data_IF_371525118176
#
_entry.id   IF_371525118176
#
_cell.length_a   1.000
_cell.length_b   1.000
_cell.length_c   1.000
_cell.angle_alpha   90.00
_cell.angle_beta   90.00
_cell.angle_gamma   90.00
#
_symmetry.space_group_name_H-M   'P 1'
#
loop_
_entity.id
_entity.type
_entity.pdbx_description
1 polymer ?
#
# COMPACT_ATOMS: atom_id res chain seq x y z
N UNK A 1 -0.44 -11.30 6.99
CA UNK A 1 -0.52 -10.90 5.84
C UNK A 1 -2.21 -10.18 5.22
N UNK A 2 -1.97 -9.12 4.89
CA UNK A 2 -3.71 -8.16 4.39
C UNK A 2 -3.25 -7.84 2.79
N UNK A 3 -3.92 -8.26 2.03
CA UNK A 3 -3.80 -7.46 0.75
C UNK A 3 -4.03 -6.40 0.45
N UNK A 4 -3.73 -5.39 0.04
CA UNK A 4 -4.23 -3.97 -0.37
C UNK A 4 -4.88 -3.82 -1.65
N UNK A 5 -5.95 -3.01 -2.25
CA UNK A 5 -6.47 -2.64 -3.33
C UNK A 5 -5.48 -2.60 -4.49
N UNK A 6 -4.58 -2.42 -4.35
CA UNK A 6 -3.50 -1.79 -5.04
C UNK A 6 -2.84 -2.96 -6.18
N UNK A 7 -2.52 -2.65 -7.09
CA UNK A 7 -1.77 -3.60 -8.26
C UNK A 7 -0.39 -2.58 -8.74
N UNK A 8 0.69 -3.01 -8.81
CA UNK A 8 1.79 -1.94 -9.47
C UNK A 8 1.02 -2.03 -11.34
N UNK A 9 2.50 -1.87 -12.23
CA UNK A 9 2.21 -1.47 -13.31
C UNK A 9 2.19 -3.02 -13.96
N UNK A 10 3.16 -3.73 -13.42
CA UNK A 10 2.79 -5.01 -14.05
C UNK A 10 1.69 -6.04 -13.55
N UNK A 11 0.54 -5.67 -12.75
CA UNK A 11 -0.31 -6.68 -12.22
C UNK A 11 -0.14 -6.74 -11.10
N UNK A 12 0.67 -7.07 -10.62
CA UNK A 12 1.33 -7.70 -9.41
C UNK A 12 0.35 -6.61 -8.12
N UNK A 13 -0.50 -7.59 -7.05
CA UNK A 13 -0.68 -7.42 -5.93
C UNK A 13 0.08 -6.92 -4.80
N UNK A 14 -0.15 -5.48 -4.19
CA UNK A 14 0.47 -5.43 -3.49
C UNK A 14 0.00 -5.96 -1.85
N UNK A 15 1.18 -6.37 -0.91
CA UNK A 15 0.32 -7.04 0.31
C UNK A 15 1.29 -5.99 1.78
N UNK A 16 0.76 -6.65 2.71
CA UNK A 16 0.80 -5.77 3.96
C UNK A 16 1.19 -7.13 4.64
N UNK A 17 2.16 -7.34 5.17
CA UNK A 17 2.41 -8.64 6.26
C UNK A 17 3.23 -7.86 7.90
N UNK A 18 1.76 -8.00 8.40
CA UNK A 18 2.27 -7.29 9.89
C UNK A 18 3.50 -8.00 10.70
N UNK A 19 4.02 -7.63 11.17
CA UNK A 19 4.82 -8.46 12.40
C UNK A 19 4.51 -8.51 13.61
N UNK A 20 4.54 -7.07 14.11
CA UNK A 20 4.51 -6.08 15.18
C UNK A 20 3.90 -4.84 15.18
N UNK A 21 2.88 -5.03 16.24
CA UNK A 21 2.09 -3.88 16.68
C UNK A 21 2.65 -3.42 18.02
N UNK A 22 3.19 -1.95 18.64
CA UNK A 22 3.29 -1.57 19.54
C UNK A 22 2.08 -0.67 19.76
N UNK A 23 1.83 -0.73 21.41
CA UNK A 23 1.22 0.52 21.60
C UNK A 23 1.90 1.55 22.76
N UNK A 24 1.86 2.90 22.92
CA UNK A 24 2.50 3.81 23.61
C UNK A 24 1.26 4.56 23.90
N UNK A 25 1.84 5.17 25.42
CA UNK A 25 0.41 6.39 25.51
C UNK A 25 1.59 7.59 25.52
N UNK A 26 1.30 8.87 24.93
CA UNK A 26 2.01 9.76 24.32
C UNK A 26 0.90 10.66 25.00
N UNK A 27 1.41 11.56 25.96
CA UNK A 27 0.76 12.31 26.82
C UNK A 27 -0.89 11.53 26.93
N UNK A 28 -1.67 11.96 26.95
CA UNK A 28 -3.13 11.66 27.44
C UNK A 28 -3.70 10.98 26.36
N UNK A 29 -2.69 10.66 25.00
CA UNK A 29 -3.41 9.64 23.97
C UNK A 29 -2.94 8.21 24.42
N UNK A 30 -3.53 7.30 23.38
CA UNK A 30 -2.72 6.25 23.31
C UNK A 30 -2.23 6.01 21.32
N UNK A 31 -1.21 5.50 21.16
CA UNK A 31 -0.53 5.88 19.54
C UNK A 31 0.00 4.25 19.60
N UNK A 32 -0.43 3.88 18.74
CA UNK A 32 0.06 2.46 17.51
C UNK A 32 1.07 2.99 16.82
N UNK A 33 2.06 2.10 16.77
CA UNK A 33 3.20 1.38 15.65
C UNK A 33 2.85 0.01 15.21
N UNK A 34 2.84 0.21 13.67
CA UNK A 34 2.67 -1.12 12.84
C UNK A 34 4.13 -1.14 12.56
N UNK A 35 4.59 -2.56 12.32
CA UNK A 35 6.12 -2.84 11.70
C UNK A 35 5.55 -4.40 11.26
N UNK A 36 6.25 -3.94 9.93
CA UNK A 36 5.49 -5.10 8.99
C UNK A 36 6.30 -4.94 7.52
N UNK A 37 5.97 -6.35 6.71
CA UNK A 37 6.68 -5.70 5.06
C UNK A 37 5.94 -5.72 4.15
N UNK A 38 5.71 -4.37 3.47
CA UNK A 38 5.05 -4.59 2.15
C UNK A 38 5.82 -4.86 1.15
N UNK A 39 5.39 -5.72 -0.20
CA UNK A 39 5.65 -5.94 -0.81
C UNK A 39 4.65 -6.33 -2.12
N UNK A 40 5.26 -6.92 -3.28
CA UNK A 40 4.47 -7.09 -4.63
C UNK A 40 4.83 -8.68 -4.73
N UNK A 41 5.63 -9.51 -4.16
CA UNK A 41 5.92 -10.85 -4.52
C UNK A 41 7.02 -10.68 -5.23
N UNK A 42 8.09 -9.46 -5.58
CA UNK A 42 9.21 -9.59 -6.29
C UNK A 42 9.93 -8.94 -5.42
N UNK A 43 9.40 -7.80 -4.95
CA UNK A 43 10.21 -6.65 -4.04
C UNK A 43 9.67 -6.67 -2.94
N UNK A 44 10.30 -6.96 -1.80
CA UNK A 44 10.04 -6.48 -0.09
C UNK A 44 10.86 -5.53 0.41
N UNK A 45 10.11 -4.46 1.35
CA UNK A 45 10.83 -3.44 2.22
C UNK A 45 10.09 -3.51 3.61
N UNK A 46 10.68 -3.47 4.17
CA UNK A 46 10.39 -3.00 5.65
C UNK A 46 9.32 -1.66 6.15
N UNK A 47 8.53 -1.50 6.53
CA UNK A 47 7.22 -0.81 7.07
C UNK A 47 7.24 -0.48 8.45
N UNK A 48 7.23 0.71 8.84
CA UNK A 48 6.70 1.05 10.17
C UNK A 48 5.64 2.64 9.48
N UNK A 49 4.27 2.29 10.57
CA UNK A 49 3.17 2.59 9.80
C UNK A 49 2.58 3.29 11.36
N UNK A 50 2.41 4.24 11.45
CA UNK A 50 2.09 5.12 12.63
C UNK A 50 0.12 5.77 12.34
N UNK A 51 -0.84 5.07 12.41
CA UNK A 51 -1.85 5.42 11.93
C UNK A 51 -2.43 6.47 13.61
N UNK A 52 -2.24 7.59 13.29
CA UNK A 52 -2.44 8.69 14.35
C UNK A 52 -2.28 9.92 13.82
N UNK A 53 -3.50 10.53 13.82
CA UNK A 53 -3.52 11.81 13.36
C UNK A 53 -3.74 12.20 11.66
N UNK A 54 -2.58 12.64 11.32
CA UNK A 54 -2.48 12.60 9.66
C UNK A 54 -2.03 11.42 9.04
N UNK A 55 -1.70 10.19 10.19
CA UNK A 55 -1.02 8.97 10.09
C UNK A 55 0.49 9.67 8.94
N UNK A 56 1.04 8.39 9.41
CA UNK A 56 2.89 8.46 8.81
C UNK A 56 3.31 7.21 8.36
N UNK A 57 3.90 6.82 7.35
CA UNK A 57 4.45 5.59 6.99
C UNK A 57 5.70 5.68 6.52
N UNK A 58 6.51 5.19 6.99
CA UNK A 58 8.10 5.38 6.84
C UNK A 58 8.63 3.90 6.38
N UNK A 59 8.93 4.15 5.42
CA UNK A 59 9.95 3.07 4.20
C UNK A 59 11.03 2.45 4.58
N UNK A 60 11.41 1.74 5.75
CA UNK A 60 12.69 1.16 6.04
C UNK A 60 13.19 0.05 4.91
N UNK A 61 14.30 0.68 3.78
CA UNK A 61 15.38 -0.17 3.36
C UNK A 61 17.00 -0.04 4.44
N UNK A 62 16.43 -1.65 4.37
CA UNK A 62 17.54 -2.17 5.11
C UNK A 62 19.02 -2.48 3.50
N UNK A 63 18.92 -2.45 2.41
CA UNK A 63 19.66 -2.74 1.73
C UNK A 63 19.86 -1.24 1.45
N UNK A 64 21.33 -0.96 1.43
CA UNK A 64 21.59 0.34 1.20
C UNK A 64 22.03 0.63 0.02
N UNK A 65 21.28 0.94 -0.46
CA UNK A 65 20.66 1.07 -2.30
C UNK A 65 19.13 1.70 -2.22
N UNK A 66 18.76 2.12 -2.86
CA UNK A 66 17.39 2.75 -3.39
C UNK A 66 16.34 2.01 -4.12
N UNK A 67 17.10 0.55 -4.56
CA UNK A 67 16.15 -0.11 -5.50
C UNK A 67 15.12 -1.03 -4.92
N UNK A 68 15.29 -1.27 -4.05
CA UNK A 68 13.79 -2.23 -3.47
C UNK A 68 12.78 -1.37 -3.08
N UNK A 69 12.40 -0.42 -2.67
CA UNK A 69 11.54 0.51 -2.77
C UNK A 69 11.08 1.31 -3.94
N UNK A 70 12.15 1.42 -4.81
CA UNK A 70 11.84 2.27 -5.98
C UNK A 70 11.57 0.77 -7.16
N UNK A 71 11.43 -0.01 -6.78
CA UNK A 71 11.12 -1.36 -7.32
C UNK A 71 9.68 -1.86 -7.26
N UNK A 72 9.61 -1.65 -6.24
CA UNK A 72 8.21 -1.69 -5.45
C UNK A 72 7.04 -0.78 -5.69
N UNK A 73 7.35 0.75 -5.78
CA UNK A 73 7.14 1.56 -6.16
C UNK A 73 6.66 1.70 -7.89
N UNK A 74 7.41 1.16 -8.80
CA UNK A 74 7.37 0.31 -10.07
C UNK A 74 5.46 0.71 -10.54
N UNK A 75 4.64 2.01 -11.38
CA UNK A 75 3.62 2.34 -11.34
C UNK A 75 3.06 2.44 -10.39
N UNK A 76 2.95 2.54 -8.96
CA UNK A 76 2.35 2.62 -7.53
C UNK A 76 2.18 3.82 -7.73
N UNK A 77 0.86 4.60 -7.11
CA UNK A 77 0.89 5.98 -6.34
C UNK A 77 1.45 6.01 -4.95
N UNK A 78 2.66 6.66 -4.46
CA UNK A 78 3.13 6.69 -3.22
C UNK A 78 1.51 7.34 -2.28
N UNK A 79 1.04 8.00 -2.95
CA UNK A 79 -0.33 8.74 -1.71
C UNK A 79 -1.52 7.11 -1.52
N UNK A 80 -1.44 6.58 -3.11
CA UNK A 80 -2.11 5.71 -2.87
C UNK A 80 -1.59 4.49 -1.77
N UNK A 81 -0.54 4.07 -1.78
CA UNK A 81 0.03 3.18 -1.02
C UNK A 81 -0.07 3.59 0.36
N UNK A 82 0.40 4.66 0.53
CA UNK A 82 0.68 4.78 2.35
C UNK A 82 -0.95 5.43 2.82
N UNK A 83 -1.96 5.16 1.94
CA UNK A 83 -3.46 5.59 2.91
C UNK A 83 -3.94 3.71 2.90
N UNK A 84 -3.22 3.35 1.66
CA UNK A 84 -3.71 1.98 2.39
C UNK A 84 -3.13 0.95 3.11
N UNK A 85 -1.91 1.50 3.58
CA UNK A 85 -1.19 1.25 4.31
C UNK A 85 -1.49 1.61 5.67
N UNK A 86 -1.97 2.79 5.94
CA UNK A 86 -2.43 3.52 7.30
C UNK A 86 -4.01 2.96 7.21
N UNK A 87 -4.79 2.83 6.32
CA UNK A 87 -6.17 2.05 6.49
C UNK A 87 -5.98 0.39 6.83
N UNK A 88 -5.10 -0.48 6.52
CA UNK A 88 -4.18 -1.83 6.89
C UNK A 88 -4.80 -1.51 8.20
N UNK A 89 -3.63 -0.63 8.93
CA UNK A 89 -3.07 -0.73 10.17
C UNK A 89 -3.98 -0.20 11.42
N UNK A 90 -4.99 0.68 10.63
CA UNK A 90 -6.17 1.57 11.59
C UNK A 90 -6.88 -0.23 12.09
N UNK A 91 -7.13 -0.86 11.13
CA UNK A 91 -8.20 -1.91 10.62
C UNK A 91 -7.16 -2.69 11.91
N UNK A 92 -5.90 -3.13 11.96
CA UNK A 92 -5.10 -3.86 12.19
C UNK A 92 -5.54 -3.26 14.15
N UNK A 93 -5.51 -2.16 14.47
CA UNK A 93 -5.19 -1.53 15.71
C UNK A 93 -6.41 -1.32 15.99
N UNK A 94 -7.76 -1.96 15.42
CA UNK A 94 -9.14 -1.73 15.92
C UNK A 94 -9.25 -0.28 16.16
N UNK A 95 -9.13 0.88 15.46
CA UNK A 95 -9.24 2.16 15.44
C UNK A 95 -10.35 2.57 14.62
N UNK A 96 -11.56 3.43 14.78
CA UNK A 96 -12.32 3.48 14.25
C UNK A 96 -11.91 4.34 12.96
N UNK A 97 -12.62 3.79 12.14
CA UNK A 97 -12.27 4.57 10.31
C UNK A 97 -12.24 6.43 10.54
N UNK A 98 -10.78 6.45 9.84
CA UNK A 98 -10.69 8.01 10.12
C UNK A 98 -11.38 8.81 8.58
N UNK A 99 -12.62 9.68 9.26
CA UNK A 99 -13.76 9.82 8.11
C UNK A 99 -12.87 10.65 7.10
N UNK A 100 -11.65 10.81 6.44
CA UNK A 100 -11.28 11.41 5.91
C UNK A 100 -10.75 10.50 4.39
N UNK A 101 -11.15 9.13 4.50
CA UNK A 101 -11.18 8.29 3.39
C UNK A 101 -12.67 8.40 3.38
N UNK A 102 -12.84 9.16 2.67
CA UNK A 102 -13.79 9.21 1.31
C UNK A 102 -13.12 8.76 -0.31
N UNK A 103 -12.71 7.65 -0.27
CA UNK A 103 -12.85 6.71 -1.44
C UNK A 103 -13.18 7.26 -3.08
N UNK A 104 -12.76 8.70 -3.53
CA UNK A 104 -13.27 8.49 -5.04
C UNK A 104 -12.87 6.71 -6.04
N UNK A 105 -13.93 6.18 -5.98
CA UNK A 105 -13.56 5.32 -7.03
C UNK A 105 -12.92 5.47 -7.68
N UNK A 106 -12.11 4.47 -8.78
CA UNK A 106 -11.31 4.85 -9.87
C UNK A 106 -11.95 3.27 -10.20
N UNK A 107 -12.54 4.03 -11.47
CA UNK A 107 -13.84 3.53 -12.51
C UNK A 107 -12.46 2.28 -13.22
N UNK A 108 -12.28 1.04 -12.69
CA UNK A 108 -11.36 0.02 -13.52
C UNK A 108 -12.28 -0.39 -14.43
N UNK A 109 -12.62 0.30 -15.17
CA UNK A 109 -13.38 -0.59 -16.71
C UNK A 109 -13.30 0.28 -18.02
N UNK A 110 -11.84 0.44 -18.65
CA UNK A 110 -11.73 0.86 -20.01
C UNK A 110 -10.78 0.52 -20.93
N UNK A 111 -10.74 -1.21 -20.37
CA UNK A 111 -9.94 -1.89 -21.67
C UNK A 111 -10.68 -3.13 -22.25
N UNK A 112 -11.61 -2.56 -22.53
CA UNK A 112 -12.40 -4.19 -23.91
C UNK A 112 -11.45 -3.52 -25.18
N UNK A 113 -10.60 -4.36 -25.17
CA UNK A 113 -10.33 -5.39 -26.57
C UNK A 113 -11.03 -4.44 -28.02
N UNK A 114 -9.83 -3.61 -28.86
CA UNK A 114 -9.50 -3.61 -30.15
C UNK A 114 -8.14 -4.11 -30.57
N UNK A 115 -8.23 -5.30 -30.34
CA UNK A 115 -7.12 -6.23 -31.46
C UNK A 115 -8.08 -6.86 -32.04
N UNK A 116 -7.83 -6.39 -33.45
CA UNK A 116 -7.99 -6.99 -34.70
C UNK A 116 -7.62 -6.04 -35.73
N UNK A 117 -6.31 -7.08 -35.94
CA UNK A 117 -5.21 -7.33 -36.82
C UNK A 117 -5.06 -8.74 -37.56
N UNK A 118 -6.24 -8.55 -39.11
CA UNK A 118 -6.16 -9.80 -40.17
C UNK A 118 -6.50 -8.99 -41.33
N UNK A 119 -6.36 -8.47 -41.83
CA UNK A 119 -5.36 -8.65 -43.25
C UNK A 119 -5.88 -9.53 -44.01
N UNK A 120 -6.77 -9.53 -44.77
CA UNK A 120 -6.38 -9.91 -46.50
C UNK A 120 -7.71 -9.37 -47.93
N UNK A 121 -7.16 -8.59 -48.30
CA UNK A 121 -8.17 -8.54 -49.78
C UNK A 121 -8.13 -9.86 -50.54
N UNK A 122 -8.66 -9.87 -51.81
CA UNK A 122 -8.54 -9.22 -52.51
C UNK A 122 -9.46 -8.40 -53.32
#
# INVERSE_FOLDING_TARGET
>A
MVWLDICDDQGNAIYFDVHHVARRRVARRWRHSVSGTCGNGQFEVEVLVEPAGVGEVTFVDLSGGTSARSALMGGVSSSALESSLLAAAERHCGMPKSTRQQHRPYPHAARKELLTVQEKGP
#
